data_IF_315836423942
#
_entry.id   IF_315836423942
#
_cell.length_a   1.000
_cell.length_b   1.000
_cell.length_c   1.000
_cell.angle_alpha   90.00
_cell.angle_beta   90.00
_cell.angle_gamma   90.00
#
_symmetry.space_group_name_H-M   'P 1'
#
loop_
_entity.id
_entity.type
_entity.pdbx_description
1 polymer ?
#
# COMPACT_ATOMS: atom_id res chain seq x y z
N UNK A 1 26.22 14.77 -8.23
CA UNK A 1 24.92 15.74 -7.64
C UNK A 1 24.05 14.08 -7.36
N UNK A 2 23.25 15.39 -5.85
CA UNK A 2 23.06 14.07 -5.19
C UNK A 2 21.42 13.95 -6.01
N UNK A 3 21.26 13.03 -6.46
CA UNK A 3 19.79 12.94 -6.61
C UNK A 3 18.71 12.64 -5.79
N UNK A 4 17.61 14.19 -6.54
CA UNK A 4 16.52 14.53 -5.33
C UNK A 4 15.32 14.04 -5.65
N UNK A 5 15.19 12.86 -6.04
CA UNK A 5 13.77 12.34 -7.22
C UNK A 5 14.14 10.83 -7.61
N UNK A 6 13.46 10.09 -7.24
CA UNK A 6 13.93 9.30 -8.05
C UNK A 6 13.08 8.81 -9.91
N UNK A 7 13.71 8.53 -11.03
CA UNK A 7 13.44 9.06 -11.86
C UNK A 7 13.42 7.48 -12.76
N UNK A 8 12.72 7.21 -13.18
CA UNK A 8 12.87 6.31 -14.85
C UNK A 8 12.53 6.73 -16.44
N UNK A 9 13.94 7.13 -17.31
CA UNK A 9 13.66 7.57 -18.37
C UNK A 9 13.56 9.30 -17.92
N UNK A 10 13.98 9.91 -17.37
CA UNK A 10 13.67 10.97 -16.69
C UNK A 10 11.95 11.56 -15.93
N UNK A 11 11.00 10.28 -15.80
CA UNK A 11 10.14 10.55 -14.93
C UNK A 11 9.84 9.95 -13.98
N UNK A 12 9.48 10.79 -12.95
CA UNK A 12 9.42 10.61 -11.46
C UNK A 12 8.37 9.41 -11.19
N UNK A 13 9.16 8.33 -10.40
CA UNK A 13 8.47 7.36 -10.05
C UNK A 13 7.33 7.86 -8.66
N UNK A 14 6.34 6.85 -8.24
CA UNK A 14 6.01 7.20 -7.39
C UNK A 14 5.44 5.76 -6.79
N UNK A 15 5.94 5.24 -5.61
CA UNK A 15 5.54 3.45 -5.25
C UNK A 15 4.53 3.77 -4.87
N UNK A 16 3.63 2.65 -5.48
CA UNK A 16 2.30 2.55 -4.87
C UNK A 16 2.28 0.84 -4.28
N UNK A 17 3.56 0.93 -3.27
CA UNK A 17 3.89 -0.13 -2.93
C UNK A 17 3.49 -1.16 -1.86
N UNK A 18 3.63 -2.40 -1.80
CA UNK A 18 2.85 -3.21 -0.45
C UNK A 18 4.78 -3.77 0.53
N UNK A 19 4.60 -3.98 1.54
CA UNK A 19 5.61 -5.05 1.79
C UNK A 19 4.96 -6.29 1.97
N UNK A 20 6.22 -7.82 1.66
CA UNK A 20 5.41 -8.89 1.04
C UNK A 20 6.17 -9.60 1.99
N UNK A 21 6.10 -10.18 2.86
CA UNK A 21 6.64 -11.41 3.70
C UNK A 21 6.47 -12.85 2.38
N UNK A 22 7.01 -13.61 2.47
CA UNK A 22 6.62 -14.60 1.68
C UNK A 22 6.77 -15.67 2.94
N UNK A 23 5.38 -16.15 2.67
CA UNK A 23 4.33 -16.90 3.45
C UNK A 23 3.19 -17.54 2.97
N UNK A 24 2.64 -19.04 3.20
CA UNK A 24 1.58 -19.70 2.83
C UNK A 24 1.20 -19.82 4.35
N UNK A 25 -0.02 -20.01 4.46
CA UNK A 25 -0.38 -20.82 5.50
C UNK A 25 -0.45 -22.17 6.00
N UNK A 26 -0.28 -22.63 4.35
CA UNK A 26 0.35 -24.25 4.77
C UNK A 26 1.67 -24.81 4.62
N UNK A 27 2.51 -24.02 4.44
CA UNK A 27 4.13 -24.14 4.46
C UNK A 27 4.96 -23.73 4.92
N UNK A 28 4.50 -22.17 5.42
CA UNK A 28 5.15 -21.57 6.45
C UNK A 28 5.64 -20.61 5.25
N UNK A 29 7.22 -20.49 5.28
CA UNK A 29 8.03 -20.00 4.76
C UNK A 29 8.33 -20.52 2.59
N UNK A 30 7.83 -21.62 2.76
CA UNK A 30 7.89 -22.53 1.43
C UNK A 30 6.62 -22.23 0.71
N UNK A 31 7.07 -20.88 -0.33
CA UNK A 31 5.78 -20.93 -1.13
C UNK A 31 5.88 -21.17 -2.86
N UNK A 32 4.73 -22.03 -3.35
CA UNK A 32 4.81 -22.02 -4.50
C UNK A 32 4.62 -21.25 -5.80
N UNK A 33 5.22 -21.39 -7.18
CA UNK A 33 5.21 -20.55 -7.61
C UNK A 33 3.73 -20.35 -7.93
N UNK A 34 2.66 -20.88 -8.24
CA UNK A 34 1.38 -20.73 -8.08
C UNK A 34 0.76 -19.49 -7.04
N UNK A 35 1.33 -20.00 -5.91
CA UNK A 35 1.00 -18.62 -4.96
C UNK A 35 1.39 -17.26 -4.92
N UNK A 36 2.88 -17.37 -5.42
CA UNK A 36 3.68 -15.85 -6.23
C UNK A 36 2.48 -15.29 -6.67
N UNK A 37 2.61 -16.34 -8.35
CA UNK A 37 1.94 -15.89 -9.39
C UNK A 37 0.30 -15.00 -8.62
N UNK A 38 -0.36 -15.82 -7.85
CA UNK A 38 -1.77 -15.22 -7.44
C UNK A 38 -1.09 -13.89 -6.76
N UNK A 39 -0.60 -13.92 -5.80
CA UNK A 39 -0.30 -12.34 -5.14
C UNK A 39 0.39 -11.28 -6.63
N UNK A 40 1.07 -11.56 -7.42
CA UNK A 40 1.71 -10.69 -8.77
C UNK A 40 0.06 -10.57 -9.27
N UNK A 41 -0.53 -11.17 -9.55
CA UNK A 41 -1.86 -10.89 -10.30
C UNK A 41 -2.74 -9.99 -9.58
N UNK A 42 -2.92 -10.34 -8.48
CA UNK A 42 -3.91 -9.85 -7.77
C UNK A 42 -2.59 -8.26 -7.42
N UNK A 43 -1.81 -8.11 -7.05
CA UNK A 43 -1.63 -6.62 -6.96
C UNK A 43 -1.45 -5.36 -8.31
N UNK A 44 -1.40 -6.32 -9.89
CA UNK A 44 -1.40 -5.52 -10.80
C UNK A 44 -3.23 -5.34 -10.81
N UNK A 45 -3.88 -6.40 -11.08
CA UNK A 45 -5.30 -6.01 -10.35
C UNK A 45 -6.22 -4.96 -9.64
N UNK A 46 -4.92 -4.52 -8.77
CA UNK A 46 -5.68 -3.67 -7.64
C UNK A 46 -4.10 -2.60 -7.56
N UNK A 47 -3.95 -2.08 -8.91
CA UNK A 47 -3.01 -0.74 -9.35
C UNK A 47 -1.32 -1.02 -8.31
N UNK A 48 -1.11 -1.84 -7.59
CA UNK A 48 -0.11 -1.71 -6.82
C UNK A 48 0.90 -2.25 -8.17
N UNK A 49 1.61 -1.04 -7.70
CA UNK A 49 3.37 -0.74 -8.52
C UNK A 49 4.41 -1.44 -7.91
N UNK A 50 4.87 -1.82 -6.75
CA UNK A 50 5.78 -2.51 -6.40
C UNK A 50 5.81 -3.06 -4.72
N UNK A 51 7.11 -3.76 -4.68
CA UNK A 51 7.11 -4.70 -3.99
C UNK A 51 8.38 -4.28 -2.88
N UNK A 52 8.39 -4.64 -1.88
CA UNK A 52 9.41 -4.41 -0.90
C UNK A 52 10.02 -6.01 -0.24
N UNK A 53 10.72 -6.83 -0.74
CA UNK A 53 11.11 -8.09 0.07
C UNK A 53 11.61 -8.25 1.70
N UNK A 54 10.22 -7.73 2.38
CA UNK A 54 10.69 -7.15 4.01
C UNK A 54 10.76 -9.13 4.78
N UNK A 55 11.25 -9.34 5.49
CA UNK A 55 13.00 -8.30 5.59
C UNK A 55 14.10 -9.15 5.18
N UNK A 56 14.20 -9.81 3.96
CA UNK A 56 14.61 -10.94 3.68
C UNK A 56 14.55 -10.83 1.83
N UNK A 57 15.90 -11.68 1.34
CA UNK A 57 15.48 -11.71 -0.40
C UNK A 57 14.49 -12.95 -0.21
N UNK A 58 13.51 -13.20 -0.66
CA UNK A 58 12.55 -14.07 -0.97
C UNK A 58 13.39 -15.13 -2.09
N UNK A 59 12.22 -16.06 -2.84
CA UNK A 59 12.47 -16.90 -3.24
C UNK A 59 12.84 -16.67 -4.80
N UNK A 60 13.67 -16.96 -5.63
CA UNK A 60 13.73 -16.29 -7.33
C UNK A 60 12.87 -16.11 -7.72
N UNK A 61 11.67 -16.93 -7.76
CA UNK A 61 10.69 -16.66 -8.68
C UNK A 61 10.07 -15.54 -8.66
N UNK A 62 9.79 -14.69 -7.07
CA UNK A 62 8.99 -13.77 -7.08
C UNK A 62 9.98 -12.21 -8.36
N UNK A 63 11.47 -12.30 -8.52
CA UNK A 63 12.18 -11.53 -9.35
C UNK A 63 11.57 -11.48 -10.73
N UNK A 64 11.43 -12.98 -11.02
CA UNK A 64 11.25 -13.53 -12.71
C UNK A 64 9.99 -13.03 -12.28
N UNK A 65 8.55 -12.99 -12.02
CA UNK A 65 7.40 -12.62 -12.10
C UNK A 65 7.09 -11.22 -12.11
N UNK A 66 8.35 -10.35 -11.29
CA UNK A 66 8.41 -8.83 -11.49
C UNK A 66 8.36 -8.57 -12.57
N UNK A 67 9.93 -8.78 -13.14
CA UNK A 67 10.37 -8.84 -14.32
C UNK A 67 9.03 -8.98 -15.51
N UNK A 68 8.83 -9.65 -15.47
CA UNK A 68 7.63 -9.86 -16.67
C UNK A 68 6.42 -9.65 -16.52
N UNK A 69 5.77 -9.58 -15.02
CA UNK A 69 4.56 -8.35 -15.17
C UNK A 69 4.88 -6.96 -14.94
N UNK A 70 5.91 -6.20 -14.77
CA UNK A 70 6.39 -5.11 -14.49
C UNK A 70 5.88 -4.53 -13.37
N UNK A 71 6.42 -5.06 -11.96
CA UNK A 71 6.59 -4.85 -10.85
C UNK A 71 7.71 -3.86 -10.15
N UNK A 72 7.82 -2.98 -9.96
CA UNK A 72 9.40 -2.49 -9.27
C UNK A 72 9.41 -3.00 -7.82
N UNK A 73 10.61 -2.95 -7.90
CA UNK A 73 11.13 -3.66 -6.26
C UNK A 73 12.27 -2.87 -5.60
N UNK A 74 11.84 -2.78 -4.26
CA UNK A 74 13.20 -2.53 -3.26
C UNK A 74 13.98 -4.17 -2.72
N UNK A 75 14.71 -4.44 -2.98
CA UNK A 75 15.00 -5.85 -2.45
C UNK A 75 16.21 -5.70 -1.63
N UNK A 76 15.34 -6.79 -0.50
CA UNK A 76 16.08 -6.45 1.06
C UNK A 76 16.39 -7.33 1.29
N UNK A 77 18.03 -6.86 1.90
CA UNK A 77 19.27 -7.86 2.18
C UNK A 77 18.56 -8.57 3.52
N UNK A 78 18.82 -9.59 4.05
CA UNK A 78 18.57 -10.66 5.40
C UNK A 78 19.34 -10.20 6.22
N UNK A 79 18.67 -8.71 7.34
CA UNK A 79 19.35 -8.17 8.27
C UNK A 79 18.07 -7.39 8.98
N UNK A 80 17.64 -7.90 10.21
CA UNK A 80 16.96 -7.33 11.10
C UNK A 80 17.36 -7.66 13.16
N UNK A 81 17.77 -6.83 13.51
CA UNK A 81 18.06 -7.02 14.99
C UNK A 81 17.12 -6.20 16.27
N UNK A 82 16.04 -5.86 15.71
CA UNK A 82 15.43 -5.04 16.64
C UNK A 82 15.14 -5.24 18.24
N UNK A 83 15.13 -6.68 17.81
CA UNK A 83 15.35 -6.70 19.55
C UNK A 83 16.27 -6.21 20.64
N UNK A 84 17.18 -6.46 19.72
CA UNK A 84 18.88 -5.94 20.43
C UNK A 84 19.28 -4.78 21.00
N UNK A 85 18.38 -3.54 19.64
CA UNK A 85 18.23 -2.38 20.03
C UNK A 85 17.30 -1.72 21.05
N UNK A 86 15.98 -2.36 20.44
CA UNK A 86 14.54 -2.69 21.75
C UNK A 86 15.04 -2.52 23.01
N UNK A 87 15.97 -3.82 23.55
CA UNK A 87 16.11 -3.70 25.02
C UNK A 87 17.30 -2.33 25.30
N UNK A 88 18.17 -2.29 24.66
CA UNK A 88 18.76 -1.26 24.71
C UNK A 88 18.19 0.37 25.18
N UNK A 89 17.19 0.67 24.01
CA UNK A 89 16.74 1.90 23.84
C UNK A 89 15.91 1.94 25.44
N UNK A 90 15.11 0.57 25.75
CA UNK A 90 14.32 0.71 27.45
C UNK A 90 15.14 0.91 28.56
N UNK A 91 16.56 0.65 28.22
CA UNK A 91 17.24 0.96 29.63
C UNK A 91 17.93 -0.70 29.90
N UNK A 92 17.10 -1.87 29.51
CA UNK A 92 17.47 -2.75 29.80
C UNK A 92 18.73 -3.58 29.45
N UNK A 93 19.87 -3.09 28.75
CA UNK A 93 21.21 -3.73 28.25
C UNK A 93 21.64 -1.92 27.74
N UNK A 94 23.39 -2.12 27.82
CA UNK A 94 23.65 -1.26 27.36
C UNK A 94 23.71 -0.58 26.08
N UNK A 95 23.73 0.05 25.71
CA UNK A 95 23.38 0.49 23.80
C UNK A 95 25.04 0.10 23.25
N UNK A 96 26.11 -0.97 23.82
CA UNK A 96 27.32 -1.21 22.89
C UNK A 96 26.33 -2.88 22.23
N UNK A 97 25.49 -2.93 23.16
CA UNK A 97 25.51 -4.40 22.79
C UNK A 97 24.38 -4.01 21.54
N UNK A 98 23.52 -3.07 20.79
CA UNK A 98 23.44 -3.10 19.77
C UNK A 98 23.73 -3.65 18.80
N UNK A 99 23.31 -5.03 18.22
CA UNK A 99 23.70 -5.80 17.08
C UNK A 99 22.95 -5.36 15.28
N UNK A 100 24.03 -5.35 14.51
CA UNK A 100 25.61 -5.62 14.11
C UNK A 100 26.27 -3.88 14.60
N UNK A 101 25.57 -2.70 14.82
CA UNK A 101 25.90 -1.32 15.59
C UNK A 101 27.28 -1.06 15.05
N UNK A 102 28.39 -0.56 15.85
CA UNK A 102 29.79 -0.26 15.83
C UNK A 102 30.77 -1.73 15.78
N UNK A 103 30.22 -2.94 16.13
CA UNK A 103 31.05 -3.67 16.58
C UNK A 103 31.17 -4.42 15.26
N UNK A 104 32.72 -4.61 14.80
CA UNK A 104 33.53 -4.89 13.55
C UNK A 104 33.34 -6.30 13.64
N UNK A 105 33.22 -7.40 14.39
CA UNK A 105 33.30 -8.69 14.59
C UNK A 105 32.15 -8.90 13.87
N UNK A 106 30.85 -8.34 13.36
CA UNK A 106 29.77 -8.73 12.50
C UNK A 106 29.66 -8.09 11.33
N UNK A 107 30.95 -7.73 10.88
CA UNK A 107 31.06 -6.84 10.02
C UNK A 107 31.50 -7.81 8.38
N UNK A 108 32.53 -8.95 8.96
CA UNK A 108 32.55 -9.95 7.80
C UNK A 108 31.00 -10.61 7.34
N UNK A 109 30.35 -10.92 8.19
CA UNK A 109 29.23 -12.12 7.77
C UNK A 109 28.23 -10.81 7.35
N UNK A 110 28.00 -9.28 7.59
CA UNK A 110 27.15 -8.44 7.27
C UNK A 110 27.10 -8.10 5.65
N UNK A 111 28.61 -8.08 5.01
CA UNK A 111 29.35 -8.17 4.00
C UNK A 111 29.19 -9.40 3.35
N UNK A 112 29.24 -10.62 3.67
CA UNK A 112 28.61 -11.66 2.93
C UNK A 112 27.46 -11.91 2.68
N UNK A 113 26.50 -11.48 3.38
CA UNK A 113 24.71 -11.56 3.09
C UNK A 113 24.71 -9.98 1.95
N UNK A 114 25.44 -9.30 1.85
CA UNK A 114 25.15 -7.97 0.92
C UNK A 114 25.77 -8.60 -0.35
N UNK A 115 27.13 -9.15 -0.35
CA UNK A 115 27.54 -9.76 -1.46
C UNK A 115 26.04 -11.03 -2.44
N UNK A 116 26.27 -11.92 -1.23
CA UNK A 116 24.69 -13.09 -1.38
C UNK A 116 23.60 -12.63 -2.15
N UNK A 117 23.20 -11.52 -1.59
CA UNK A 117 21.97 -10.80 -2.21
C UNK A 117 22.16 -10.35 -3.60
N UNK A 118 23.36 -9.52 -3.22
CA UNK A 118 23.57 -8.59 -4.98
C UNK A 118 23.75 -9.69 -5.98
N UNK A 119 24.94 -10.94 -5.54
CA UNK A 119 25.17 -11.55 -6.80
C UNK A 119 23.96 -12.63 -7.09
N UNK A 120 23.15 -12.90 -6.25
CA UNK A 120 21.90 -13.64 -6.81
C UNK A 120 21.18 -12.55 -7.42
N UNK A 121 20.82 -11.42 -7.34
CA UNK A 121 19.42 -10.78 -8.08
C UNK A 121 19.68 -9.60 -9.00
N UNK A 122 21.32 -9.22 -8.97
CA UNK A 122 21.87 -7.71 -9.68
C UNK A 122 20.88 -8.27 -11.08
N UNK A 123 20.70 -9.29 -11.74
CA UNK A 123 20.40 -9.28 -12.94
C UNK A 123 18.99 -8.71 -13.26
N UNK A 124 18.21 -8.57 -12.51
CA UNK A 124 16.72 -8.31 -12.59
C UNK A 124 16.69 -7.12 -12.77
N UNK A 125 16.05 -6.38 -13.66
CA UNK A 125 15.43 -5.17 -14.27
C UNK A 125 14.14 -4.59 -12.92
N UNK A 126 13.45 -5.62 -12.50
CA UNK A 126 12.58 -5.20 -11.57
C UNK A 126 13.35 -4.52 -10.17
N UNK A 127 14.42 -4.97 -10.08
CA UNK A 127 15.38 -4.17 -8.76
C UNK A 127 15.82 -3.05 -8.68
N UNK A 128 15.09 -1.65 -8.10
CA UNK A 128 15.64 -0.69 -8.61
C UNK A 128 16.35 -0.12 -7.82
N UNK A 129 16.21 -0.73 -6.59
CA UNK A 129 16.99 0.13 -4.93
C UNK A 129 17.26 -1.29 -4.33
N UNK A 130 18.53 -1.44 -3.85
CA UNK A 130 19.12 -2.28 -2.62
C UNK A 130 18.83 -1.88 -1.08
N UNK A 131 18.15 -2.36 -0.27
CA UNK A 131 17.61 -1.97 0.48
C UNK A 131 18.74 -2.98 1.93
N UNK A 132 19.62 -2.01 2.52
CA UNK A 132 20.18 -2.95 3.27
C UNK A 132 19.72 -4.33 4.78
N UNK A 133 18.42 -3.35 5.17
CA UNK A 133 17.59 -4.51 6.37
C UNK A 133 17.40 -3.58 7.10
N UNK A 134 16.06 -4.42 7.82
CA UNK A 134 15.04 -3.27 8.52
C UNK A 134 15.52 -3.26 9.83
N UNK A 135 15.11 -2.66 11.06
CA UNK A 135 14.71 -1.90 12.20
C UNK A 135 16.52 -2.29 12.97
N UNK A 136 17.33 -2.55 12.49
CA UNK A 136 18.73 -2.50 13.25
C UNK A 136 19.53 -1.69 13.71
N UNK A 137 18.51 -0.24 14.20
CA UNK A 137 19.26 0.84 14.54
C UNK A 137 19.78 1.71 13.39
N UNK A 138 21.11 1.45 13.40
CA UNK A 138 22.49 1.88 13.09
C UNK A 138 23.74 1.38 13.23
N UNK A 139 24.91 2.23 12.69
CA UNK A 139 26.30 2.00 12.95
C UNK A 139 27.37 2.31 12.02
N UNK A 140 28.11 1.65 12.45
CA UNK A 140 29.60 1.43 11.25
C UNK A 140 29.29 0.59 10.45
N UNK A 141 29.28 -0.95 10.81
CA UNK A 141 28.64 -1.77 9.90
C UNK A 141 27.22 -1.68 8.93
N UNK A 142 26.49 -1.38 9.55
CA UNK A 142 25.02 -1.03 8.45
C UNK A 142 25.67 0.17 7.40
N UNK A 143 26.76 1.51 7.88
CA UNK A 143 27.22 1.87 6.75
C UNK A 143 28.05 1.38 6.18
N UNK A 144 28.69 0.45 6.35
CA UNK A 144 29.67 -0.47 5.74
C UNK A 144 29.15 -1.41 4.17
N UNK A 145 28.10 -2.13 5.05
CA UNK A 145 26.78 -2.70 3.88
C UNK A 145 26.46 -1.61 2.95
N UNK A 146 26.46 -0.62 2.76
CA UNK A 146 25.41 0.46 2.18
C UNK A 146 26.40 0.59 1.21
N UNK A 147 27.76 1.03 1.73
CA UNK A 147 29.54 1.18 0.57
C UNK A 147 29.21 0.17 -0.33
N UNK A 148 28.96 -1.42 0.41
CA UNK A 148 29.75 -2.61 -0.13
C UNK A 148 28.87 -2.69 -1.47
N UNK A 149 27.24 -2.10 -1.11
CA UNK A 149 26.20 -2.28 -2.37
C UNK A 149 26.47 -0.94 -3.06
N UNK A 150 26.82 -0.02 -2.95
CA UNK A 150 27.21 0.87 -4.20
C UNK A 150 28.36 0.63 -5.01
N UNK A 151 29.71 -0.02 -3.90
CA UNK A 151 31.00 -0.54 -4.83
C UNK A 151 30.38 -2.22 -5.82
N UNK A 152 29.63 -2.55 -5.60
CA UNK A 152 29.24 -3.80 -6.22
C UNK A 152 28.00 -3.51 -7.35
N UNK A 153 27.60 -2.19 -7.23
CA UNK A 153 26.35 -1.91 -8.07
C UNK A 153 26.10 0.08 -8.23
N UNK A 154 26.82 0.63 -8.77
CA UNK A 154 26.88 2.20 -8.68
C UNK A 154 25.84 2.61 -9.38
N UNK A 155 24.97 1.91 -10.01
CA UNK A 155 23.78 2.22 -10.80
C UNK A 155 22.43 2.56 -10.03
N UNK A 156 21.88 1.27 -9.00
CA UNK A 156 21.14 1.23 -8.17
C UNK A 156 21.18 2.25 -7.09
N UNK A 157 19.90 2.79 -6.54
CA UNK A 157 20.16 3.25 -5.09
C UNK A 157 20.58 1.94 -3.89
N UNK A 158 20.58 3.18 -3.18
CA UNK A 158 21.01 2.05 -1.66
C UNK A 158 19.48 2.88 -0.46
N UNK A 159 18.86 2.07 -0.05
CA UNK A 159 18.04 1.98 1.28
C UNK A 159 18.22 1.86 2.15
N UNK A 160 18.26 2.40 3.45
CA UNK A 160 17.94 1.55 4.97
C UNK A 160 17.08 2.96 5.69
N UNK A 161 16.01 2.75 6.13
CA UNK A 161 15.23 3.31 7.21
C UNK A 161 15.99 3.96 8.01
N UNK A 162 16.53 2.81 9.35
CA UNK A 162 17.35 3.44 10.23
C UNK A 162 18.15 4.35 10.83
N UNK A 163 18.49 5.36 9.39
CA UNK A 163 19.33 6.14 9.47
C UNK A 163 18.89 7.83 10.49
N UNK A 164 17.82 7.42 11.03
CA UNK A 164 17.25 8.11 11.34
C UNK A 164 17.78 8.79 13.10
N UNK A 165 17.92 7.13 13.36
CA UNK A 165 18.15 6.32 14.82
C UNK A 165 19.63 7.17 14.86
N UNK A 166 20.62 6.92 13.69
CA UNK A 166 22.14 7.02 14.04
C UNK A 166 22.52 8.04 12.52
N UNK A 167 22.52 9.23 12.83
CA UNK A 167 22.56 10.22 11.99
C UNK A 167 24.32 10.46 11.69
N UNK A 168 24.83 10.07 12.67
CA UNK A 168 26.41 9.82 12.05
C UNK A 168 26.52 9.21 10.83
N UNK A 169 25.79 8.32 10.07
CA UNK A 169 25.79 7.59 9.05
C UNK A 169 24.68 7.66 8.14
N UNK A 170 24.34 8.94 8.05
CA UNK A 170 23.40 9.60 7.12
C UNK A 170 23.41 9.15 5.90
N UNK A 171 24.51 8.79 5.45
CA UNK A 171 24.84 8.27 4.00
C UNK A 171 24.82 7.15 3.69
N UNK A 172 24.42 6.23 4.63
CA UNK A 172 23.72 4.83 4.66
C UNK A 172 22.61 4.57 3.86
N UNK A 173 21.42 5.54 3.48
CA UNK A 173 21.01 5.58 2.32
C UNK A 173 20.75 6.75 1.70
N UNK A 174 20.29 6.09 0.34
CA UNK A 174 20.34 7.44 -0.43
C UNK A 174 18.66 8.40 -0.50
N UNK A 175 18.11 7.80 0.43
CA UNK A 175 16.61 8.28 0.50
C UNK A 175 16.34 8.24 2.05
N UNK A 176 15.59 9.64 2.54
CA UNK A 176 15.14 9.49 4.20
C UNK A 176 13.74 8.53 3.52
N UNK A 177 13.47 7.64 4.59
CA UNK A 177 12.93 6.30 4.58
C UNK A 177 12.26 6.22 6.35
N UNK A 178 11.13 6.34 6.76
CA UNK A 178 10.08 6.23 8.09
C UNK A 178 9.04 5.24 7.83
N UNK A 179 9.12 4.52 8.97
CA UNK A 179 7.56 4.07 9.07
C UNK A 179 6.39 4.83 10.00
N UNK A 180 5.46 4.86 9.82
CA UNK A 180 4.30 5.10 9.83
C UNK A 180 3.94 6.76 10.79
N UNK A 181 4.89 7.14 10.01
CA UNK A 181 4.86 8.60 10.08
C UNK A 181 4.03 9.63 9.86
N UNK A 182 3.13 10.33 10.32
CA UNK A 182 2.04 10.95 9.73
C UNK A 182 2.29 12.32 8.57
N UNK A 183 1.59 12.36 8.00
CA UNK A 183 1.47 13.75 6.86
C UNK A 183 1.50 14.70 7.42
N UNK A 184 1.53 14.73 8.51
CA UNK A 184 2.15 16.49 8.93
C UNK A 184 3.27 16.33 9.10
N UNK A 185 4.00 15.37 9.68
CA UNK A 185 5.51 15.11 10.09
C UNK A 185 6.03 15.04 8.68
N UNK A 186 5.90 14.31 7.64
CA UNK A 186 6.93 14.44 6.40
C UNK A 186 6.56 15.22 5.80
N UNK A 187 5.48 16.21 5.85
CA UNK A 187 5.77 17.89 5.60
C UNK A 187 6.69 18.36 5.94
N UNK A 188 6.50 18.63 7.64
CA UNK A 188 7.52 19.47 8.37
C UNK A 188 8.85 19.03 7.97
N UNK A 189 9.13 17.57 8.15
CA UNK A 189 10.41 16.54 7.75
C UNK A 189 11.31 17.64 5.96
N UNK A 190 10.27 17.28 5.75
CA UNK A 190 10.18 18.10 3.87
C UNK A 190 10.56 19.34 3.65
N UNK A 191 10.28 20.17 4.82
CA UNK A 191 10.38 21.54 4.59
C UNK A 191 11.57 21.97 5.38
N UNK A 192 12.01 21.42 6.08
CA UNK A 192 13.94 21.12 7.04
C UNK A 192 14.38 21.12 6.32
N UNK A 193 14.58 19.54 5.50
CA UNK A 193 15.46 18.66 4.70
C UNK A 193 15.21 18.55 2.94
N UNK A 194 15.68 19.39 2.44
CA UNK A 194 15.91 19.24 0.81
C UNK A 194 16.53 18.25 0.05
N UNK A 195 17.83 17.74 0.89
CA UNK A 195 18.84 17.00 0.07
C UNK A 195 18.36 15.77 -0.43
N UNK A 196 17.46 14.81 -0.03
CA UNK A 196 17.11 13.80 -0.51
C UNK A 196 15.43 13.14 -0.56
N UNK A 197 14.99 12.43 -1.67
CA UNK A 197 13.61 12.01 -1.73
C UNK A 197 13.32 11.23 -0.38
N UNK A 198 11.98 11.28 -0.18
CA UNK A 198 10.95 10.95 0.75
C UNK A 198 10.48 9.80 0.42
N UNK A 199 10.49 8.53 0.95
CA UNK A 199 9.74 7.41 0.66
C UNK A 199 9.21 7.23 2.32
N UNK A 200 8.10 6.57 2.38
CA UNK A 200 7.47 5.70 3.76
C UNK A 200 7.69 4.20 3.56
N UNK A 201 8.81 3.46 3.50
CA UNK A 201 8.74 2.10 3.46
C UNK A 201 8.32 0.98 4.20
N UNK A 202 7.03 1.50 5.70
CA UNK A 202 6.41 0.82 5.84
C UNK A 202 4.70 1.97 6.35
N UNK A 203 3.98 1.92 5.82
CA UNK A 203 2.57 2.67 6.23
C UNK A 203 1.09 2.30 5.83
N UNK A 204 0.04 2.93 6.85
CA UNK A 204 -1.05 2.28 6.87
C UNK A 204 -0.92 0.84 7.23
N UNK A 205 -0.47 0.37 8.53
CA UNK A 205 -0.86 -0.73 9.05
C UNK A 205 -1.94 -1.67 9.09
N UNK A 206 -2.28 -2.14 7.99
CA UNK A 206 -3.32 -2.90 7.88
C UNK A 206 -4.24 -3.84 8.86
N UNK A 207 -3.20 -4.12 10.09
CA UNK A 207 -4.14 -4.70 11.10
C UNK A 207 -5.29 -5.06 11.24
N UNK A 208 -6.30 -5.72 11.20
CA UNK A 208 -7.88 -6.10 11.44
C UNK A 208 -8.47 -4.93 11.13
N UNK A 209 -9.04 -3.70 11.73
CA UNK A 209 -9.80 -2.86 10.88
C UNK A 209 -9.24 -1.66 10.40
N UNK A 210 -8.20 -1.07 10.02
CA UNK A 210 -7.38 -0.30 9.67
C UNK A 210 -7.21 0.01 8.19
N UNK A 211 -6.05 0.86 7.98
CA UNK A 211 -5.52 0.74 5.92
C UNK A 211 -6.58 2.01 5.95
N UNK A 212 -7.06 2.98 6.64
CA UNK A 212 -7.66 3.70 6.59
C UNK A 212 -7.02 5.31 6.46
N UNK A 213 -7.24 6.59 6.05
CA UNK A 213 -6.91 7.64 5.98
C UNK A 213 -5.83 7.53 4.60
N UNK A 214 -5.73 6.42 4.08
CA UNK A 214 -4.60 6.33 2.74
C UNK A 214 -4.47 7.49 2.03
N UNK A 215 -5.59 7.99 1.44
CA UNK A 215 -5.59 9.09 0.66
C UNK A 215 -4.63 10.13 1.24
N UNK A 216 -4.57 10.57 2.31
CA UNK A 216 -3.96 11.71 2.67
C UNK A 216 -2.37 11.79 2.20
N UNK A 217 -1.65 10.27 2.12
CA UNK A 217 -0.46 10.00 2.24
C UNK A 217 -0.43 10.17 -0.14
N UNK A 218 -1.18 9.21 -0.48
CA UNK A 218 -1.33 9.26 -2.15
C UNK A 218 -1.44 10.83 -2.66
N UNK A 219 -2.41 11.66 -1.84
CA UNK A 219 -2.48 13.52 -1.75
C UNK A 219 -1.13 13.68 -1.99
N UNK A 220 -0.53 13.62 -1.07
CA UNK A 220 0.93 14.08 -0.71
C UNK A 220 1.81 13.88 -1.90
N UNK A 221 1.50 12.45 -2.94
CA UNK A 221 3.02 12.29 -3.96
C UNK A 221 2.04 13.33 -4.92
N UNK A 222 1.30 13.77 -4.97
CA UNK A 222 0.55 15.12 -6.00
C UNK A 222 1.36 16.20 -6.16
N UNK A 223 1.42 16.98 -4.54
CA UNK A 223 1.77 17.76 -4.12
C UNK A 223 3.21 18.23 -3.73
N UNK A 224 4.09 17.16 -3.06
CA UNK A 224 5.21 17.19 -3.07
C UNK A 224 6.47 16.45 -3.50
N UNK A 225 6.72 17.02 -4.63
CA UNK A 225 7.54 15.89 -5.66
C UNK A 225 8.87 15.15 -4.73
N UNK A 226 9.06 15.61 -3.74
CA UNK A 226 10.60 14.41 -3.52
C UNK A 226 9.54 13.56 -2.45
N UNK A 227 8.50 13.37 -2.05
CA UNK A 227 7.52 12.21 -1.82
C UNK A 227 7.65 11.61 -2.60
N UNK A 228 7.76 10.50 -2.80
CA UNK A 228 8.19 9.17 -3.80
C UNK A 228 7.08 7.89 -3.46
N UNK A 229 6.02 7.92 -2.44
CA UNK A 229 5.26 7.30 -2.12
C UNK A 229 5.54 6.39 -1.05
N UNK A 230 4.85 5.23 -0.87
CA UNK A 230 5.69 3.98 0.22
C UNK A 230 4.94 2.64 0.13
N UNK A 231 5.22 2.47 1.01
CA UNK A 231 4.94 0.71 1.08
C UNK A 231 4.00 0.28 2.08
N UNK A 232 2.77 -0.24 2.07
CA UNK A 232 2.15 -0.88 3.03
C UNK A 232 2.06 -1.83 3.53
N UNK A 233 1.89 -1.76 5.10
CA UNK A 233 1.84 -2.93 5.79
C UNK A 233 1.10 -3.72 6.48
N UNK A 234 0.79 -4.59 6.21
CA UNK A 234 1.39 -5.59 4.61
C UNK A 234 0.54 -5.93 4.27
N UNK A 235 1.08 -6.81 2.91
CA UNK A 235 0.30 -7.56 1.85
C UNK A 235 -0.15 -9.22 2.13
N UNK A 236 -0.25 -10.04 2.89
CA UNK A 236 -0.86 -10.79 3.30
C UNK A 236 -0.50 -11.23 4.93
N UNK A 237 -1.95 -11.90 5.33
CA UNK A 237 -1.51 -12.17 6.35
C UNK A 237 -0.88 -13.55 6.81
N UNK A 238 0.18 -13.59 8.29
CA UNK A 238 0.99 -14.91 8.16
C UNK A 238 0.96 -15.60 8.92
N UNK A 239 -0.70 -16.16 8.95
CA UNK A 239 -1.79 -16.91 9.62
C UNK A 239 -1.30 -18.02 8.89
N UNK A 240 -1.78 -19.77 10.17
CA UNK A 240 -1.08 -20.83 9.49
C UNK A 240 -2.53 -21.43 9.71
N UNK A 241 -2.83 -22.41 8.84
CA UNK A 241 -3.72 -23.45 8.78
C UNK A 241 -3.77 -24.23 9.77
N UNK A 242 -4.63 -24.56 10.50
CA UNK A 242 -4.89 -25.94 11.67
C UNK A 242 -6.43 -26.04 11.69
N UNK A 243 -6.58 -27.03 12.57
CA UNK A 243 -8.00 -27.15 12.77
C UNK A 243 -8.24 -26.90 14.21
N UNK A 244 -9.53 -26.90 14.67
CA UNK A 244 -10.34 -27.10 16.09
C UNK A 244 -10.27 -28.33 16.25
N UNK A 245 -10.87 -28.19 17.75
CA UNK A 245 -10.85 -29.17 18.18
C UNK A 245 -12.44 -30.39 18.04
N UNK A 246 -13.03 -29.83 16.88
CA UNK A 246 -14.00 -30.13 15.93
C UNK A 246 -13.39 -30.58 14.42
N UNK A 247 -12.24 -30.46 14.34
CA UNK A 247 -11.37 -30.60 13.01
C UNK A 247 -12.24 -29.47 11.88
N UNK A 248 -12.43 -28.75 12.12
CA UNK A 248 -12.76 -27.44 11.31
C UNK A 248 -11.39 -26.86 10.99
N UNK A 249 -11.47 -26.62 9.95
CA UNK A 249 -10.13 -25.68 9.57
C UNK A 249 -10.46 -23.79 9.83
N UNK A 250 -9.26 -23.83 10.56
CA UNK A 250 -9.07 -21.85 10.80
C UNK A 250 -7.77 -21.44 10.70
N UNK A 251 -7.26 -20.57 10.39
CA UNK A 251 -6.51 -19.36 10.55
C UNK A 251 -5.88 -19.08 11.71
N UNK A 252 -4.99 -20.10 12.30
CA UNK A 252 -4.07 -19.26 13.73
C UNK A 252 -3.25 -18.59 13.46
N UNK A 253 -3.48 -17.92 14.48
CA UNK A 253 -2.41 -16.82 15.01
C UNK A 253 -1.66 -16.94 16.69
N UNK A 254 -1.35 -15.95 16.57
CA UNK A 254 -0.12 -16.46 18.18
C UNK A 254 -0.93 -16.76 19.09
N UNK A 255 -0.71 -18.18 19.97
CA UNK A 255 -1.06 -18.15 21.47
C UNK A 255 -1.65 -19.52 20.85
N UNK A 256 -2.80 -19.70 19.69
CA UNK A 256 -3.17 -21.05 19.16
C UNK A 256 -2.72 -22.16 19.31
N UNK A 257 -1.15 -22.01 19.96
CA UNK A 257 -0.54 -23.15 19.60
C UNK A 257 0.03 -23.38 21.42
N UNK A 258 -0.96 -23.09 21.95
CA UNK A 258 -0.29 -23.09 23.45
C UNK A 258 0.83 -22.21 23.68
N UNK A 259 1.66 -21.74 22.88
CA UNK A 259 2.94 -21.29 23.36
C UNK A 259 2.88 -20.18 24.04
N UNK A 260 3.63 -19.69 25.12
CA UNK A 260 3.75 -18.31 25.60
C UNK A 260 5.03 -17.82 26.12
N UNK A 261 5.70 -16.43 25.88
CA UNK A 261 4.92 -15.44 25.37
C UNK A 261 4.58 -15.38 23.87
N UNK A 262 3.39 -14.57 23.23
CA UNK A 262 2.96 -14.70 22.29
C UNK A 262 2.78 -13.07 21.82
N UNK A 263 2.59 -12.69 20.51
CA UNK A 263 1.95 -11.56 20.02
C UNK A 263 0.54 -11.11 19.38
N UNK A 264 -0.11 -12.99 19.94
CA UNK A 264 -1.62 -13.04 19.40
C UNK A 264 -1.60 -12.80 17.89
N UNK A 265 -2.72 -11.84 17.45
CA UNK A 265 -3.16 -11.71 16.10
C UNK A 265 -1.98 -10.32 15.27
N UNK A 266 -0.99 -10.19 15.88
CA UNK A 266 0.36 -9.60 15.31
C UNK A 266 0.20 -9.51 13.78
N UNK A 267 0.33 -10.86 13.53
CA UNK A 267 0.54 -12.05 12.33
C UNK A 267 -0.72 -11.54 11.71
N UNK A 268 -1.75 -10.80 11.62
CA UNK A 268 -2.83 -10.74 10.95
C UNK A 268 -3.00 -9.26 10.37
N UNK A 269 -1.91 -8.89 9.80
CA UNK A 269 -1.79 -7.39 9.17
C UNK A 269 -1.99 -7.27 7.63
N UNK A 270 -2.44 -8.44 7.06
CA UNK A 270 -2.40 -8.48 5.39
C UNK A 270 -3.84 -7.65 4.88
N UNK A 271 -3.11 -7.15 3.50
CA UNK A 271 -4.39 -6.76 3.09
C UNK A 271 -4.78 -7.91 2.08
N UNK A 272 -4.58 -8.69 2.27
CA UNK A 272 -4.84 -9.73 1.48
C UNK A 272 -4.80 -11.09 2.84
N UNK A 273 -5.82 -11.99 3.02
CA UNK A 273 -6.22 -13.03 3.37
C UNK A 273 -5.06 -14.22 3.70
N UNK A 274 -4.53 -14.52 4.58
CA UNK A 274 -3.48 -15.97 4.64
C UNK A 274 -4.20 -17.37 4.06
N UNK A 275 -5.35 -17.42 4.41
CA UNK A 275 -5.79 -18.91 3.71
C UNK A 275 -5.84 -18.99 2.46
N UNK A 276 -6.68 -18.57 1.62
CA UNK A 276 -6.73 -18.72 0.00
C UNK A 276 -6.36 -17.21 -0.54
N UNK A 277 -5.77 -16.36 -0.10
CA UNK A 277 -4.51 -15.17 -0.45
C UNK A 277 -5.46 -14.33 -1.53
N UNK A 278 -6.71 -14.14 -1.24
CA UNK A 278 -7.68 -13.60 -1.48
C UNK A 278 -8.14 -12.02 -1.01
N UNK A 279 -8.56 -10.78 -2.00
CA UNK A 279 -8.35 -9.40 -1.32
C UNK A 279 -9.23 -9.64 -0.29
N UNK A 280 -8.61 -8.83 1.21
CA UNK A 280 -9.70 -8.23 2.21
C UNK A 280 -10.44 -7.17 1.74
N UNK A 281 -11.52 -7.01 2.44
CA UNK A 281 -12.38 -5.71 1.99
C UNK A 281 -11.36 -4.26 1.73
N UNK A 282 -10.11 -4.06 2.70
CA UNK A 282 -9.15 -2.97 3.07
C UNK A 282 -8.62 -3.15 1.11
N UNK A 283 -8.77 -4.06 0.14
CA UNK A 283 -8.15 -3.85 -0.53
C UNK A 283 -8.47 -2.78 -1.90
N UNK A 284 -9.93 -2.49 -1.43
CA UNK A 284 -10.95 -1.80 -2.35
C UNK A 284 -9.95 0.07 -1.88
N UNK A 285 -9.85 -0.02 -1.08
CA UNK A 285 -9.42 1.65 -0.88
C UNK A 285 -7.88 1.55 -1.49
N UNK A 286 -7.03 0.35 -1.05
CA UNK A 286 -5.96 0.34 -1.54
C UNK A 286 -6.16 0.71 -3.35
N UNK A 287 -7.12 0.38 -4.06
CA UNK A 287 -6.92 -0.10 -5.52
C UNK A 287 -7.44 1.44 -5.70
N UNK A 288 -8.58 1.96 -4.74
CA UNK A 288 -8.91 3.69 -5.36
C UNK A 288 -7.77 4.54 -5.33
N UNK A 289 -6.99 4.65 -4.32
CA UNK A 289 -5.80 5.66 -3.71
C UNK A 289 -4.83 5.34 -4.80
N UNK A 290 -4.53 3.59 -5.17
CA UNK A 290 -3.15 3.44 -6.17
C UNK A 290 -3.25 3.89 -7.83
N UNK A 291 -4.66 4.12 -8.22
CA UNK A 291 -5.38 4.43 -9.74
C UNK A 291 -4.41 5.54 -9.93
N UNK A 292 -3.97 4.97 -11.65
CA UNK A 292 -2.93 6.01 -12.03
C UNK A 292 -4.28 6.88 -12.62
N UNK A 293 -5.22 6.96 -12.87
CA UNK A 293 -6.11 8.18 -13.88
C UNK A 293 -7.01 8.33 -12.22
N UNK A 294 -7.24 9.78 -12.41
CA UNK A 294 -8.14 10.45 -11.29
C UNK A 294 -9.35 11.36 -11.92
N UNK A 295 -10.59 10.64 -12.08
CA UNK A 295 -11.48 11.65 -12.39
C UNK A 295 -11.81 12.62 -11.42
N UNK A 296 -11.79 14.16 -12.02
CA UNK A 296 -12.35 15.33 -10.61
C UNK A 296 -13.83 15.89 -11.57
N UNK A 297 -14.95 15.73 -10.67
CA UNK A 297 -16.05 16.28 -10.97
C UNK A 297 -15.87 17.81 -10.29
N UNK A 298 -16.07 18.57 -11.50
CA UNK A 298 -16.36 19.89 -11.21
C UNK A 298 -17.63 20.50 -11.35
N UNK A 299 -17.97 20.77 -12.56
CA UNK A 299 -19.75 21.57 -12.61
C UNK A 299 -20.36 20.54 -12.85
N UNK A 300 -21.68 20.50 -13.10
CA UNK A 300 -22.73 19.40 -13.47
C UNK A 300 -22.59 19.42 -14.74
N UNK A 301 -22.16 18.17 -15.72
CA UNK A 301 -22.26 17.63 -16.89
C UNK A 301 -20.72 17.70 -17.23
N UNK A 302 -19.64 18.35 -16.52
CA UNK A 302 -18.46 18.09 -16.75
C UNK A 302 -17.17 17.20 -15.76
N UNK A 303 -16.17 16.64 -16.21
CA UNK A 303 -14.72 16.18 -15.41
C UNK A 303 -13.82 16.63 -16.17
N UNK A 304 -12.79 16.11 -15.40
CA UNK A 304 -11.24 16.40 -15.52
C UNK A 304 -10.79 14.80 -15.65
N UNK A 305 -9.66 14.71 -16.36
CA UNK A 305 -9.01 13.56 -16.20
C UNK A 305 -7.74 13.87 -16.14
N UNK A 306 -6.77 13.24 -15.25
CA UNK A 306 -5.93 13.42 -14.67
C UNK A 306 -5.26 12.27 -15.27
N UNK A 307 -4.34 11.80 -16.01
CA UNK A 307 -3.67 10.93 -16.37
C UNK A 307 -1.88 10.83 -15.21
N UNK A 308 -1.77 10.41 -14.40
CA UNK A 308 -0.87 10.00 -13.36
C UNK A 308 -0.36 9.01 -14.58
N UNK A 309 0.05 7.97 -15.66
CA UNK A 309 0.51 7.07 -16.11
C UNK A 309 1.98 7.41 -16.34
N UNK A 310 3.24 6.44 -16.71
CA UNK A 310 4.19 7.29 -16.36
C UNK A 310 4.28 7.34 -18.13
N UNK A 311 4.02 5.77 -18.96
CA UNK A 311 4.03 6.01 -20.21
C UNK A 311 2.47 5.73 -21.00
N UNK A 312 1.76 5.45 -20.60
CA UNK A 312 0.67 4.94 -21.14
C UNK A 312 -0.55 6.14 -21.44
N UNK A 313 -1.00 6.39 -22.61
CA UNK A 313 -2.17 6.80 -22.77
C UNK A 313 -3.45 6.69 -22.63
N UNK A 314 -4.53 7.48 -21.90
CA UNK A 314 -6.04 6.87 -21.88
C UNK A 314 -6.68 6.50 -22.55
N UNK A 315 -6.18 6.10 -24.11
CA UNK A 315 -6.91 5.71 -25.18
C UNK A 315 -6.95 4.17 -25.41
N UNK A 316 -5.59 3.69 -24.09
CA UNK A 316 -5.51 2.36 -24.16
C UNK A 316 -6.81 1.40 -23.38
N UNK A 317 -7.68 2.17 -22.90
CA UNK A 317 -8.70 2.14 -21.98
C UNK A 317 -10.11 2.29 -22.57
N UNK A 318 -11.02 2.02 -22.12
CA UNK A 318 -12.46 2.40 -22.60
C UNK A 318 -13.00 3.19 -21.22
N UNK A 319 -13.48 4.13 -21.35
CA UNK A 319 -14.20 5.33 -20.69
C UNK A 319 -15.45 4.96 -20.64
N UNK A 320 -16.23 4.85 -19.80
CA UNK A 320 -17.76 4.51 -19.47
C UNK A 320 -18.11 5.25 -18.64
N UNK A 321 -18.76 6.26 -18.92
CA UNK A 321 -19.62 7.07 -17.85
C UNK A 321 -20.82 6.28 -17.51
N UNK A 322 -21.81 6.20 -16.46
CA UNK A 322 -22.52 5.04 -15.34
C UNK A 322 -23.43 6.59 -15.06
N UNK A 323 -24.89 6.51 -15.46
CA UNK A 323 -25.61 7.00 -14.28
C UNK A 323 -26.04 5.96 -13.56
N UNK A 324 -26.61 6.17 -12.29
CA UNK A 324 -27.71 4.98 -11.45
C UNK A 324 -28.61 6.06 -10.96
N UNK A 325 -29.95 5.44 -10.97
CA UNK A 325 -30.74 5.84 -9.73
C UNK A 325 -30.66 5.01 -8.73
N UNK A 326 -31.05 5.33 -7.16
CA UNK A 326 -30.96 4.67 -6.50
C UNK A 326 -30.62 2.93 -5.99
N UNK A 327 -29.15 2.91 -6.83
CA UNK A 327 -28.38 2.10 -7.19
C UNK A 327 -28.81 1.25 -8.59
N UNK A 328 -30.02 1.54 -9.36
CA UNK A 328 -30.29 0.67 -10.48
C UNK A 328 -30.18 1.82 -11.86
N UNK A 329 -29.18 1.27 -12.41
CA UNK A 329 -28.25 1.91 -14.10
C UNK A 329 -29.63 2.51 -15.19
N UNK A 330 -29.57 3.89 -14.61
CA UNK A 330 -30.60 4.43 -15.56
C UNK A 330 -29.95 4.91 -17.51
N UNK A 331 -28.38 4.83 -17.31
CA UNK A 331 -27.85 5.44 -18.38
C UNK A 331 -26.79 4.88 -18.56
N UNK A 332 -26.00 4.29 -19.45
CA UNK A 332 -24.74 4.16 -19.69
C UNK A 332 -24.11 4.64 -21.25
N UNK A 333 -23.18 5.14 -21.32
CA UNK A 333 -22.57 5.39 -22.30
C UNK A 333 -21.06 5.49 -22.61
N UNK A 334 -20.28 5.29 -23.65
CA UNK A 334 -18.58 5.67 -23.81
C UNK A 334 -18.39 6.47 -23.96
N UNK A 335 -17.36 6.79 -23.95
CA UNK A 335 -16.42 8.48 -24.11
C UNK A 335 -15.39 7.86 -24.44
N UNK A 336 -14.76 8.56 -25.74
CA UNK A 336 -13.13 8.68 -26.16
C UNK A 336 -12.65 9.74 -25.66
N UNK A 337 -11.58 8.84 -24.93
CA UNK A 337 -10.74 9.83 -24.12
C UNK A 337 -9.23 9.56 -24.54
N UNK A 338 -8.68 10.54 -25.20
CA UNK A 338 -7.06 11.08 -24.80
C UNK A 338 -6.08 11.72 -24.39
N UNK A 339 -5.87 10.99 -23.04
CA UNK A 339 -5.12 11.80 -22.49
C UNK A 339 -3.77 11.45 -22.30
N UNK A 340 -2.52 12.02 -23.12
CA UNK A 340 -0.83 11.59 -23.00
C UNK A 340 -0.80 11.44 -21.71
N UNK A 341 0.45 10.55 -21.37
CA UNK A 341 0.68 10.76 -20.15
C UNK A 341 1.43 11.73 -19.49
N UNK A 342 1.20 11.98 -17.66
CA UNK A 342 1.60 12.85 -16.97
C UNK A 342 0.75 14.24 -17.60
N UNK A 343 -0.47 13.99 -17.99
CA UNK A 343 -1.14 15.02 -18.58
C UNK A 343 -2.78 15.05 -18.43
N UNK A 344 -3.47 16.54 -18.23
CA UNK A 344 -4.82 16.28 -17.58
C UNK A 344 -5.95 16.68 -19.21
N UNK A 345 -6.73 16.30 -19.18
CA UNK A 345 -7.64 17.02 -20.35
C UNK A 345 -9.26 16.86 -19.52
N UNK A 346 -9.74 18.32 -20.15
CA UNK A 346 -11.48 18.19 -19.52
C UNK A 346 -12.36 17.25 -20.86
N UNK A 347 -13.34 16.81 -20.01
CA UNK A 347 -14.53 16.01 -21.11
C UNK A 347 -16.21 16.16 -20.66
N UNK A 348 -17.05 16.19 -20.99
CA UNK A 348 -18.28 16.61 -20.95
C UNK A 348 -19.29 15.01 -21.15
N UNK A 349 -19.79 15.23 -19.81
CA UNK A 349 -21.15 13.91 -20.04
C UNK A 349 -21.67 13.65 -20.84
N UNK A 350 -22.12 12.57 -21.58
CA UNK A 350 -22.53 12.48 -22.86
C UNK A 350 -24.11 13.01 -22.94
N UNK A 351 -24.81 13.06 -21.36
CA UNK A 351 -26.33 13.19 -20.96
C UNK A 351 -26.27 13.81 -20.00
N UNK A 352 -27.87 14.52 -20.23
CA UNK A 352 -28.31 15.28 -18.62
C UNK A 352 -28.04 14.40 -17.72
N UNK A 353 -27.45 14.94 -16.43
CA UNK A 353 -27.66 14.28 -14.93
C UNK A 353 -28.54 14.20 -14.56
N UNK A 354 -29.01 15.39 -13.99
CA UNK A 354 -30.27 16.08 -13.94
C UNK A 354 -30.90 17.37 -14.59
N UNK A 355 -32.09 17.11 -15.01
CA UNK A 355 -32.52 18.33 -15.36
C UNK A 355 -34.01 19.10 -14.90
N UNK A 356 -34.02 20.39 -14.57
CA UNK A 356 -34.82 20.99 -13.81
C UNK A 356 -36.62 20.29 -14.24
N UNK A 357 -36.75 20.14 -14.96
CA UNK A 357 -38.00 19.85 -15.71
C UNK A 357 -37.93 18.38 -16.42
N UNK A 358 -37.35 17.16 -15.37
CA UNK A 358 -37.42 16.03 -15.39
C UNK A 358 -38.24 15.68 -14.34
N UNK A 359 -39.69 14.70 -15.21
CA UNK A 359 -40.76 14.45 -14.56
C UNK A 359 -40.55 13.37 -13.49
N UNK A 360 -39.51 12.60 -13.72
CA UNK A 360 -39.35 11.57 -12.46
C UNK A 360 -38.62 11.84 -11.30
N UNK A 361 -37.85 13.15 -11.88
CA UNK A 361 -37.08 13.96 -10.49
C UNK A 361 -38.62 14.29 -9.42
N UNK A 362 -39.31 14.99 -10.07
CA UNK A 362 -40.79 15.45 -9.26
C UNK A 362 -41.94 14.08 -8.99
N UNK A 363 -41.69 13.49 -9.36
CA UNK A 363 -42.05 11.74 -8.48
C UNK A 363 -41.25 11.16 -7.17
N UNK A 364 -39.83 11.02 -7.36
CA UNK A 364 -39.15 11.01 -6.30
C UNK A 364 -38.56 12.21 -5.74
N UNK A 365 -38.76 12.75 -5.44
CA UNK A 365 -37.42 14.04 -4.72
C UNK A 365 -36.25 13.42 -4.07
N UNK A 366 -36.76 12.26 -3.26
CA UNK A 366 -35.59 12.07 -2.53
C UNK A 366 -34.82 10.91 -3.22
N UNK A 367 -34.64 10.10 -4.16
CA UNK A 367 -33.92 9.68 -5.08
C UNK A 367 -32.47 10.63 -5.04
N UNK A 368 -31.91 9.01 -4.61
CA UNK A 368 -30.17 9.10 -5.15
C UNK A 368 -29.72 8.98 -6.21
N UNK A 369 -29.05 9.94 -6.69
CA UNK A 369 -28.41 9.45 -8.34
C UNK A 369 -26.46 9.75 -8.15
N UNK A 370 -26.09 8.43 -8.72
CA UNK A 370 -24.97 8.12 -8.39
C UNK A 370 -24.12 8.46 -10.02
N UNK A 371 -23.51 9.08 -10.67
CA UNK A 371 -22.64 9.41 -11.49
C UNK A 371 -20.96 8.50 -11.33
N UNK A 372 -20.93 7.49 -12.07
CA UNK A 372 -19.26 6.95 -11.92
C UNK A 372 -19.06 7.20 -13.20
N UNK A 373 -17.63 7.66 -14.19
CA UNK A 373 -16.86 7.36 -14.77
C UNK A 373 -16.05 6.23 -14.59
N UNK A 374 -15.77 5.21 -15.14
CA UNK A 374 -14.34 4.36 -15.13
C UNK A 374 -13.84 4.15 -16.28
N UNK A 375 -12.49 4.08 -16.21
CA UNK A 375 -11.73 3.64 -17.23
C UNK A 375 -11.33 1.87 -16.84
N UNK A 376 -11.38 1.06 -17.96
CA UNK A 376 -11.25 -0.25 -18.14
C UNK A 376 -10.32 -0.94 -19.25
N UNK A 377 -10.06 -2.08 -19.56
CA UNK A 377 -9.43 -2.81 -19.94
C UNK A 377 -10.06 -3.28 -21.60
N UNK A 378 -9.61 -2.37 -22.27
CA UNK A 378 -9.48 -2.84 -23.34
C UNK A 378 -9.67 -4.43 -24.17
N UNK A 379 -8.49 -5.06 -24.17
CA UNK A 379 -7.85 -6.00 -23.75
C UNK A 379 -7.35 -6.69 -23.42
N UNK A 380 -7.80 -8.33 -23.24
CA UNK A 380 -7.09 -8.73 -22.23
C UNK A 380 -5.66 -8.76 -21.82
N UNK A 381 -5.29 -9.09 -20.93
CA UNK A 381 -4.24 -9.01 -20.43
C UNK A 381 -3.41 -10.28 -19.66
N UNK A 382 -2.08 -10.60 -19.38
CA UNK A 382 -1.54 -11.62 -18.76
C UNK A 382 -2.36 -11.54 -17.50
N UNK A 383 -2.91 -10.54 -16.63
CA UNK A 383 -3.09 -10.16 -15.30
C UNK A 383 -4.70 -10.19 -15.19
N UNK A 384 -5.20 -9.93 -16.26
CA UNK A 384 -6.94 -9.36 -16.44
C UNK A 384 -7.53 -9.68 -17.45
N UNK A 385 -8.48 -9.69 -17.80
CA UNK A 385 -9.38 -10.38 -18.65
C UNK A 385 -10.11 -8.54 -19.33
N UNK A 386 -10.61 -8.25 -20.38
CA UNK A 386 -11.07 -7.32 -20.99
C UNK A 386 -12.49 -6.75 -20.30
N UNK A 387 -12.16 -5.35 -19.86
CA UNK A 387 -13.49 -4.90 -18.88
C UNK A 387 -12.55 -4.79 -17.62
N UNK A 388 -11.40 -5.47 -17.32
CA UNK A 388 -11.50 -4.79 -15.83
C UNK A 388 -11.25 -3.36 -15.81
N UNK A 389 -11.68 -2.77 -13.71
CA UNK A 389 -11.91 -1.70 -14.20
C UNK A 389 -10.24 -1.44 -13.41
N UNK A 390 -9.80 -0.33 -14.32
CA UNK A 390 -8.26 0.24 -13.61
C UNK A 390 -8.58 1.44 -12.65
N UNK A 391 -9.48 1.90 -13.01
CA UNK A 391 -9.72 3.78 -12.59
C UNK A 391 -11.14 3.89 -12.46
N UNK A 392 -11.45 4.62 -11.40
CA UNK A 392 -13.35 5.15 -11.60
C UNK A 392 -12.92 6.20 -10.70
N UNK A 393 -13.96 7.22 -10.92
CA UNK A 393 -14.26 8.60 -10.02
C UNK A 393 -15.80 8.24 -9.79
N UNK A 394 -16.54 8.64 -8.73
CA UNK A 394 -17.74 8.89 -8.72
C UNK A 394 -18.23 9.89 -8.13
N UNK A 395 -19.56 10.43 -8.50
CA UNK A 395 -20.44 11.90 -7.74
C UNK A 395 -21.40 11.33 -7.45
N UNK A 396 -21.86 11.90 -6.02
CA UNK A 396 -23.79 11.42 -5.57
C UNK A 396 -23.77 13.43 -5.78
N UNK A 397 -25.45 12.71 -6.00
CA UNK A 397 -26.29 13.89 -6.08
C UNK A 397 -27.38 13.21 -5.64
N UNK A 398 -27.46 14.06 -4.17
CA UNK A 398 -28.76 13.69 -3.60
C UNK A 398 -28.97 15.16 -2.73
N UNK A 399 -30.23 15.40 -2.65
CA UNK A 399 -30.55 16.73 -2.08
C UNK A 399 -30.80 15.75 -0.07
N UNK A 400 -29.71 16.28 -0.37
CA UNK A 400 -29.73 16.29 1.65
C UNK A 400 -31.12 17.10 2.14
N UNK A 401 -32.02 15.98 2.98
CA UNK A 401 -32.89 16.85 3.57
C UNK A 401 -32.45 17.45 4.90
N UNK A 402 -32.82 18.78 4.76
CA UNK A 402 -32.40 19.65 5.93
C UNK A 402 -32.52 18.65 6.97
N UNK A 403 -31.54 18.25 8.23
CA UNK A 403 -31.63 17.64 9.03
C UNK A 403 -32.01 18.59 10.52
N UNK A 404 -33.86 18.16 10.80
CA UNK A 404 -34.23 18.79 11.66
C UNK A 404 -33.89 17.88 13.31
N UNK A 405 -32.83 18.50 14.12
CA UNK A 405 -32.63 17.64 15.54
C UNK A 405 -34.47 17.76 16.05
N UNK A 406 -34.69 16.62 16.88
CA UNK A 406 -35.45 16.71 17.63
C UNK A 406 -35.79 17.52 18.69
N UNK A 407 -36.63 18.63 18.91
CA UNK A 407 -36.43 19.06 19.76
C UNK A 407 -36.70 18.32 21.17
N UNK A 408 -37.19 16.99 21.36
CA UNK A 408 -37.22 15.98 21.99
C UNK A 408 -35.48 15.96 22.77
N UNK A 409 -35.65 16.58 24.09
CA UNK A 409 -34.32 16.09 25.13
C UNK A 409 -34.17 14.79 25.01
N UNK A 410 -33.31 14.05 24.30
CA UNK A 410 -33.04 12.64 24.97
C UNK A 410 -32.59 12.60 26.58
N UNK A 411 -33.84 11.78 27.16
CA UNK A 411 -33.87 11.83 28.96
C UNK A 411 -32.51 10.61 28.87
N UNK A 412 -31.71 10.73 29.24
CA UNK A 412 -30.65 10.40 29.61
C UNK A 412 -30.75 9.52 30.95
N UNK A 413 -31.01 8.37 31.33
CA UNK A 413 -31.65 7.76 32.45
C UNK A 413 -30.04 6.55 33.10
N UNK A 414 -29.49 7.47 34.13
CA UNK A 414 -28.47 6.87 34.73
C UNK A 414 -28.84 5.45 35.17
N UNK A 415 -28.83 4.54 34.35
CA UNK A 415 -28.35 3.21 34.85
C UNK A 415 -27.17 2.40 33.95
N UNK A 416 -26.89 1.21 34.27
CA UNK A 416 -25.80 0.32 33.22
C UNK A 416 -26.36 0.67 31.57
N UNK A 417 -26.69 1.78 30.97
CA UNK A 417 -26.68 1.33 29.69
C UNK A 417 -25.63 1.05 28.85
N UNK A 418 -25.52 -0.33 28.45
CA UNK A 418 -24.57 -0.65 26.96
C UNK A 418 -25.31 -0.31 26.34
N UNK A 419 -24.62 0.65 25.73
CA UNK A 419 -25.22 1.26 23.87
C UNK A 419 -24.39 0.41 23.49
N UNK A 420 -25.05 -1.24 23.19
CA UNK A 420 -24.48 -1.80 22.22
C UNK A 420 -24.36 -1.57 20.70
N UNK A 421 -23.40 -1.18 20.12
CA UNK A 421 -23.56 -0.55 18.72
C UNK A 421 -23.05 -2.02 18.38
N UNK A 422 -23.63 -3.32 18.62
CA UNK A 422 -23.38 -4.37 18.26
C UNK A 422 -24.35 -5.19 17.19
N UNK A 423 -24.77 -4.18 16.62
CA UNK A 423 -25.35 -4.42 15.28
C UNK A 423 -24.64 -3.94 13.66
N UNK A 424 -24.06 -3.34 13.56
CA UNK A 424 -23.10 -2.98 12.80
C UNK A 424 -21.52 -3.24 12.86
N UNK A 425 -20.93 -3.97 13.51
CA UNK A 425 -19.82 -5.03 13.75
C UNK A 425 -19.64 -5.59 14.94
N UNK A 426 -19.54 -6.92 14.57
CA UNK A 426 -19.45 -8.23 15.98
C UNK A 426 -17.87 -8.60 16.20
N UNK A 427 -17.72 -7.43 17.77
CA UNK A 427 -16.74 -7.77 18.39
C UNK A 427 -15.80 -9.01 18.15
N UNK A 428 -14.74 -9.48 18.34
CA UNK A 428 -13.90 -10.65 18.26
C UNK A 428 -14.50 -11.59 19.63
N UNK A 429 -14.57 -10.44 20.72
CA UNK A 429 -15.18 -11.08 21.87
C UNK A 429 -16.64 -11.76 21.96
N UNK A 430 -17.67 -11.27 21.57
CA UNK A 430 -18.47 -11.50 21.52
C UNK A 430 -18.96 -13.28 20.63
N UNK A 431 -18.01 -13.60 20.08
CA UNK A 431 -17.92 -15.01 19.43
C UNK A 431 -17.53 -16.18 20.35
N UNK A 432 -16.96 -15.57 22.09
CA UNK A 432 -16.39 -16.45 22.76
C UNK A 432 -17.69 -17.20 23.16
N UNK A 433 -19.02 -16.96 23.15
CA UNK A 433 -19.61 -17.44 24.08
C UNK A 433 -20.45 -18.72 23.67
#
# INVERSE_FOLDING_TARGET
>A
RRQRQMCIRDRRIVFKGVNRHEFSSKTGRAVTREEVLKDIVTMKQNNINAIRTCHYPDASIIYDLCDEYGLYMIAENNLESHGSWDAAMHGSVPKDTIVPGDNMDWEPMMLDRVNSCYQRDKNHPAVLIWSVGNESYGGKVIFDMSEKFRALDPYRLVHYEGIFNDRRYEATSDMESQMYTSVENVKKFLAEHKEKPFIMCEYTHAMGNSCGAMHKYTDLTDTEPRYQGGFIWDYIDQSILKKDRYGKDFQAYGGDFLERPTDYNFSGNGICYGGDRDPSPKMQEVKFNYQNISILFEKEGKFTVVNKNLFANTDRFRCVAVLQKNGVVVKKQEIETTVPPLSTKDYEIPFAILRADDKDQKKDPDAEYTLTVSFRLKEDMSWADAGHEVAFGQKIYKKIPAFHASEKPIRVVHGKVNICLLYTSPSPRDMRR
#
